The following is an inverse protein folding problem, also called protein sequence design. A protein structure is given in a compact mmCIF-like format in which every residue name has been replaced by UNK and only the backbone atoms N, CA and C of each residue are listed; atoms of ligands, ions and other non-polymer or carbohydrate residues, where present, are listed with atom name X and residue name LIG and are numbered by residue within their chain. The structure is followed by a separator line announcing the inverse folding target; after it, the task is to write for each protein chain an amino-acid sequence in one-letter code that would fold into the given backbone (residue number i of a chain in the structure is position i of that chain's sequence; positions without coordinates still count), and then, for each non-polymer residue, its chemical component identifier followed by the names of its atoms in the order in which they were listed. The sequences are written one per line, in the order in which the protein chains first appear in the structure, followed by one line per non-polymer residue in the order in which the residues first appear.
data_IF_667957411731
#
_entry.id   IF_667957411731
#
_cell.length_a   1.000
_cell.length_b   1.000
_cell.length_c   1.000
_cell.angle_alpha   90.00
_cell.angle_beta   90.00
_cell.angle_gamma   90.00
#
_symmetry.space_group_name_H-M   'P 1'
#
loop_
_entity.id
_entity.type
_entity.pdbx_description
1 polymer ?
#
# COMPACT_ATOMS: atom_id res chain seq x y z
N UNK A 1 -10.27 -16.09 4.00
CA UNK A 1 -10.52 -15.59 2.81
C UNK A 1 -9.43 -16.12 1.90
N UNK A 2 -10.44 -16.47 0.11
CA UNK A 2 -9.76 -16.47 -0.77
C UNK A 2 -9.30 -15.66 -1.44
N UNK A 3 -7.78 -15.73 -1.77
CA UNK A 3 -7.15 -14.45 -2.55
C UNK A 3 -8.23 -13.64 -3.35
N UNK A 4 -8.18 -12.36 -2.77
CA UNK A 4 -8.80 -11.11 -3.06
C UNK A 4 -7.69 -9.89 -3.95
N UNK A 5 -8.72 -8.92 -4.12
CA UNK A 5 -8.30 -7.57 -5.19
C UNK A 5 -8.22 -6.37 -3.19
N UNK A 6 -6.96 -5.79 -3.46
CA UNK A 6 -6.84 -4.98 -2.78
C UNK A 6 -7.41 -3.65 -2.83
N UNK A 7 -7.53 -3.20 -4.02
CA UNK A 7 -7.64 -1.77 -4.54
C UNK A 7 -9.07 -1.49 -4.02
N UNK A 8 -10.33 -2.24 -3.80
CA UNK A 8 -11.82 -1.85 -3.38
C UNK A 8 -11.52 -1.53 -2.17
N UNK A 9 -10.61 -1.55 -1.32
CA UNK A 9 -10.46 -1.84 0.59
C UNK A 9 -10.54 -0.26 0.75
N UNK A 10 -10.49 0.64 -0.21
CA UNK A 10 -9.67 1.73 0.85
C UNK A 10 -11.08 2.69 -0.11
N UNK A 11 -11.79 1.62 -0.85
CA UNK A 11 -12.80 2.93 -1.91
C UNK A 11 -14.09 2.18 -1.70
N UNK A 12 -14.74 1.34 -2.86
CA UNK A 12 -15.70 0.72 -3.12
C UNK A 12 -16.31 0.11 -1.94
N UNK A 13 -15.72 -0.80 -1.17
CA UNK A 13 -15.99 -1.47 0.02
C UNK A 13 -16.17 -0.80 1.36
N UNK A 14 -15.21 0.18 1.45
CA UNK A 14 -15.74 1.42 2.47
C UNK A 14 -17.45 2.06 2.49
N UNK A 15 -17.63 2.19 1.13
CA UNK A 15 -18.86 2.74 0.59
C UNK A 15 -19.94 2.02 0.32
N UNK A 16 -19.46 1.10 1.23
CA UNK A 16 -21.05 -0.03 0.49
C UNK A 16 -21.19 -0.55 -0.77
N UNK A 17 -20.64 -0.17 -1.44
CA UNK A 17 -21.27 -0.30 -3.02
C UNK A 17 -20.45 -1.67 -3.86
N UNK A 18 -19.94 -2.96 -2.85
CA UNK A 18 -19.44 -4.08 -3.08
C UNK A 18 -19.22 -4.90 -1.91
N UNK A 19 -19.70 -6.31 -2.24
CA UNK A 19 -19.44 -6.78 -1.17
C UNK A 19 -18.04 -8.17 -1.69
N UNK A 20 -17.54 -8.87 -0.27
CA UNK A 20 -16.27 -9.59 -0.82
C UNK A 20 -16.36 -10.48 -1.87
N UNK A 21 -17.22 -11.09 -2.04
CA UNK A 21 -17.17 -12.13 -3.17
C UNK A 21 -17.01 -11.75 -4.42
N UNK A 22 -17.25 -10.04 -4.39
CA UNK A 22 -17.08 -9.43 -6.28
C UNK A 22 -15.35 -9.05 -6.17
N UNK A 23 -14.98 -9.06 -5.89
CA UNK A 23 -13.68 -8.89 -5.95
C UNK A 23 -12.77 -10.03 -5.71
N UNK A 24 -13.12 -11.37 -5.18
CA UNK A 24 -12.00 -12.37 -4.82
C UNK A 24 -11.72 -12.77 -6.44
N UNK A 25 -10.12 -12.88 -6.90
CA UNK A 25 -10.01 -13.57 -7.68
C UNK A 25 -10.61 -14.77 -8.89
N UNK A 26 -10.74 -15.57 -8.14
CA UNK A 26 -11.30 -17.02 -8.05
C UNK A 26 -12.03 -17.22 -7.11
N UNK A 27 -13.09 -18.13 -7.70
CA UNK A 27 -13.79 -19.11 -6.12
C UNK A 27 -13.30 -20.51 -5.79
N UNK A 28 -13.76 -21.47 -4.64
CA UNK A 28 -12.87 -22.43 -4.46
C UNK A 28 -13.10 -23.38 -5.84
N UNK A 29 -14.09 -23.52 -6.51
CA UNK A 29 -14.42 -24.50 -7.20
C UNK A 29 -13.32 -24.19 -8.44
N UNK A 30 -12.74 -23.06 -9.27
CA UNK A 30 -11.90 -22.85 -9.79
C UNK A 30 -10.22 -23.19 -9.47
N UNK A 31 -9.84 -23.16 -8.39
CA UNK A 31 -8.84 -23.77 -7.49
C UNK A 31 -9.03 -24.97 -7.62
N UNK A 32 -9.87 -25.85 -7.16
CA UNK A 32 -10.04 -27.35 -7.58
C UNK A 32 -9.80 -27.05 -8.96
N UNK A 33 -10.29 -26.90 -9.60
CA UNK A 33 -10.26 -26.87 -11.11
C UNK A 33 -8.60 -27.39 -11.32
N UNK A 34 -8.33 -26.40 -11.08
CA UNK A 34 -6.32 -25.96 -11.31
C UNK A 34 -5.80 -26.77 -10.40
N UNK A 35 -6.48 -27.76 -9.79
CA UNK A 35 -5.20 -28.33 -8.56
C UNK A 35 -4.76 -27.63 -7.94
N UNK A 36 -4.96 -26.52 -7.04
CA UNK A 36 -4.32 -25.86 -6.23
C UNK A 36 -4.84 -25.82 -4.46
N UNK A 37 -4.02 -26.55 -4.13
CA UNK A 37 -4.31 -26.69 -2.99
C UNK A 37 -3.83 -25.17 -1.92
N UNK A 38 -5.46 -24.44 -1.37
CA UNK A 38 -5.51 -23.41 -0.79
C UNK A 38 -5.36 -23.52 0.78
N UNK A 39 -4.21 -23.39 1.76
CA UNK A 39 -4.33 -23.34 3.17
C UNK A 39 -4.87 -22.01 3.89
N UNK A 40 -5.62 -22.37 4.35
CA UNK A 40 -6.71 -21.02 4.98
C UNK A 40 -6.43 -21.16 6.45
N UNK A 41 -5.91 -19.96 6.98
CA UNK A 41 -5.22 -19.58 8.56
C UNK A 41 -4.11 -20.20 8.83
N UNK A 42 -3.20 -20.56 8.12
CA UNK A 42 -2.21 -20.81 8.30
C UNK A 42 -0.81 -19.74 8.18
N UNK A 43 -0.46 -19.80 9.58
CA UNK A 43 0.72 -18.58 9.83
C UNK A 43 1.73 -19.64 9.78
N UNK A 44 3.02 -19.46 9.18
CA UNK A 44 4.19 -19.70 8.62
C UNK A 44 4.96 -19.37 9.75
N UNK A 45 5.60 -20.28 10.76
CA UNK A 45 6.56 -20.06 11.85
C UNK A 45 8.19 -19.84 11.35
N UNK A 46 8.34 -21.38 11.21
CA UNK A 46 9.91 -21.97 10.37
C UNK A 46 10.06 -22.23 8.77
N UNK A 47 11.04 -21.58 8.83
CA UNK A 47 11.87 -22.00 7.39
C UNK A 47 12.70 -22.48 7.87
N UNK A 48 12.91 -23.66 7.29
CA UNK A 48 14.51 -24.38 7.04
C UNK A 48 14.43 -24.86 5.15
N UNK A 49 15.71 -23.67 4.66
CA UNK A 49 15.79 -23.88 3.47
C UNK A 49 16.56 -24.97 2.96
N UNK A 50 17.82 -25.23 4.09
CA UNK A 50 18.96 -26.36 3.55
C UNK A 50 17.44 -27.86 3.39
N UNK A 51 16.42 -28.28 4.02
CA UNK A 51 15.86 -29.03 3.98
C UNK A 51 14.27 -29.21 3.27
N UNK A 52 14.53 -27.92 2.63
CA UNK A 52 13.33 -27.58 1.62
C UNK A 52 12.14 -27.57 2.55
N UNK A 53 11.77 -27.31 3.61
CA UNK A 53 10.90 -27.38 4.27
C UNK A 53 10.34 -26.03 5.25
N UNK A 54 8.62 -26.13 5.21
CA UNK A 54 8.00 -24.71 6.01
C UNK A 54 7.10 -25.44 6.73
N UNK A 55 7.29 -24.41 7.84
CA UNK A 55 5.74 -24.78 9.27
C UNK A 55 5.46 -24.34 9.43
N UNK A 56 3.96 -24.49 9.55
CA UNK A 56 2.92 -23.75 10.52
C UNK A 56 2.52 -24.29 11.39
N UNK A 57 1.57 -23.07 12.14
CA UNK A 57 0.88 -23.73 13.30
C UNK A 57 0.70 -25.19 13.28
N UNK A 58 0.25 -25.81 12.15
CA UNK A 58 -0.82 -26.94 12.04
C UNK A 58 -0.01 -28.42 11.08
N UNK A 59 0.88 -27.65 10.14
CA UNK A 59 1.43 -28.04 9.06
C UNK A 59 3.18 -28.24 8.94
N UNK A 60 3.34 -29.59 8.24
CA UNK A 60 4.97 -29.04 8.12
C UNK A 60 4.99 -29.51 6.61
N UNK A 61 4.98 -29.07 6.01
CA UNK A 61 5.36 -28.73 4.42
C UNK A 61 6.66 -28.72 3.67
N UNK A 62 6.99 -29.58 2.71
CA UNK A 62 8.14 -29.70 2.06
C UNK A 62 8.08 -29.33 0.85
N UNK A 63 8.60 -28.56 0.19
CA UNK A 63 8.63 -28.19 -1.17
C UNK A 63 9.93 -28.52 -2.34
N UNK A 64 9.68 -28.50 -3.41
CA UNK A 64 10.36 -28.18 -4.23
C UNK A 64 11.06 -26.81 -4.85
N UNK A 65 10.19 -25.93 -4.83
CA UNK A 65 10.21 -24.51 -5.03
C UNK A 65 9.99 -23.95 -4.44
N UNK A 66 9.82 -22.55 -3.73
CA UNK A 66 9.32 -21.69 -2.77
C UNK A 66 9.03 -20.28 -3.54
N UNK A 67 7.99 -19.82 -3.59
CA UNK A 67 7.92 -18.12 -3.71
C UNK A 67 7.30 -17.71 -2.32
N UNK A 68 7.99 -16.87 -1.74
CA UNK A 68 7.63 -15.93 -1.32
C UNK A 68 7.01 -14.93 -1.57
N UNK A 69 5.72 -14.46 -0.91
CA UNK A 69 4.84 -13.74 -1.53
C UNK A 69 3.81 -12.75 -0.06
N UNK A 70 4.61 -12.77 0.96
CA UNK A 70 4.46 -12.34 2.30
C UNK A 70 4.00 -10.61 2.25
N UNK A 71 4.44 -9.75 1.48
CA UNK A 71 3.80 -8.07 0.99
C UNK A 71 4.87 -7.84 1.71
N UNK A 72 3.79 -6.85 2.37
CA UNK A 72 4.30 -5.39 3.43
C UNK A 72 2.86 -5.66 4.95
N UNK A 73 3.47 -5.26 5.72
CA UNK A 73 2.40 -4.60 6.65
C UNK A 73 2.00 -2.86 6.77
N UNK A 74 1.66 -2.94 7.59
CA UNK A 74 1.05 -1.11 8.35
C UNK A 74 2.80 -1.12 9.15
N UNK A 75 3.34 -0.26 9.06
CA UNK A 75 3.91 1.22 9.95
C UNK A 75 2.91 1.23 10.79
N UNK A 76 3.16 1.22 12.21
CA UNK A 76 2.45 0.95 13.31
C UNK A 76 2.97 2.60 13.85
N UNK A 77 2.04 3.24 14.38
CA UNK A 77 2.52 4.32 15.15
C UNK A 77 2.18 3.74 16.85
N UNK A 78 2.89 4.56 17.56
CA UNK A 78 2.59 4.41 19.34
C UNK A 78 2.54 6.02 19.71
N UNK A 79 0.95 5.99 20.34
CA UNK A 79 0.96 7.71 20.62
C UNK A 79 0.28 7.15 22.05
N UNK A 80 1.18 8.21 22.70
CA UNK A 80 0.85 8.60 23.97
C UNK A 80 -0.86 8.85 24.15
N UNK A 81 -1.40 8.28 25.67
CA UNK A 81 -2.92 8.08 26.17
C UNK A 81 -3.77 7.51 24.87
N UNK A 82 -3.55 6.53 23.93
CA UNK A 82 -3.84 6.30 22.88
C UNK A 82 -3.98 4.49 23.00
N UNK A 83 -4.51 3.87 23.23
CA UNK A 83 -4.77 2.47 22.79
C UNK A 83 -4.35 2.20 21.79
N UNK A 84 -3.53 0.81 21.50
CA UNK A 84 -3.08 0.76 19.91
C UNK A 84 -4.51 -0.35 19.24
N UNK A 85 -5.49 -0.69 20.15
CA UNK A 85 -7.07 -1.00 19.55
C UNK A 85 -7.42 -0.08 19.46
N UNK A 86 -7.43 1.41 19.56
CA UNK A 86 -8.19 2.75 18.97
C UNK A 86 -7.64 3.16 17.78
N UNK A 87 -6.66 3.10 17.47
CA UNK A 87 -5.71 2.93 15.95
C UNK A 87 -5.93 1.86 14.91
N UNK A 88 -6.94 2.58 13.77
CA UNK A 88 -7.22 1.67 12.71
C UNK A 88 -6.07 2.01 11.72
N UNK A 89 -5.97 1.00 10.65
CA UNK A 89 -4.92 0.48 9.92
C UNK A 89 -5.99 0.45 8.96
N UNK A 90 -4.95 -0.17 7.50
CA UNK A 90 -5.53 -0.38 6.24
C UNK A 90 -4.68 -1.46 5.43
N UNK A 91 -4.52 -2.70 5.73
CA UNK A 91 -3.84 -3.26 4.73
C UNK A 91 -4.81 -4.45 3.83
N UNK A 92 -5.64 -4.73 4.84
CA UNK A 92 -6.49 -6.17 4.48
C UNK A 92 -7.74 -6.13 4.71
N UNK A 93 -8.52 -7.27 4.22
CA UNK A 93 -9.98 -7.18 3.99
C UNK A 93 -10.53 -7.34 5.80
N UNK A 94 -9.75 -7.36 7.13
CA UNK A 94 -10.43 -7.89 8.18
C UNK A 94 -10.20 -6.19 8.76
N UNK A 95 -8.93 -5.45 8.66
CA UNK A 95 -8.72 -4.19 8.92
C UNK A 95 -9.76 -2.73 7.91
N UNK A 96 -10.17 -3.57 6.95
CA UNK A 96 -10.97 -2.81 6.01
C UNK A 96 -12.44 -2.72 6.83
N UNK A 97 -12.70 -4.01 7.19
CA UNK A 97 -14.40 -4.35 7.69
C UNK A 97 -14.28 -3.69 9.39
N UNK A 98 -13.37 -3.18 10.11
CA UNK A 98 -13.09 -2.72 11.00
C UNK A 98 -13.61 -1.47 11.01
N UNK A 99 -12.63 -0.71 9.78
CA UNK A 99 -12.59 0.75 9.83
C UNK A 99 -14.30 0.53 9.17
N UNK A 100 -14.83 0.24 8.32
CA UNK A 100 -16.04 -0.08 7.56
C UNK A 100 -17.20 0.20 8.76
N UNK A 101 -17.02 -0.71 10.23
CA UNK A 101 -18.20 -0.70 10.72
C UNK A 101 -18.17 0.33 11.82
N UNK A 102 -16.50 0.68 12.31
CA UNK A 102 -16.37 1.95 13.13
C UNK A 102 -17.16 3.64 12.50
N UNK A 103 -17.11 3.19 11.45
CA UNK A 103 -17.73 4.66 10.85
C UNK A 103 -19.05 5.03 10.77
N UNK A 104 -19.46 3.61 11.21
CA UNK A 104 -21.77 3.80 11.67
C UNK A 104 -21.75 4.39 13.06
N UNK A 105 -20.66 4.47 14.02
CA UNK A 105 -20.64 4.98 14.96
C UNK A 105 -19.96 5.96 15.27
N UNK A 106 -18.99 6.69 13.97
CA UNK A 106 -17.77 7.88 13.92
C UNK A 106 -18.25 8.58 13.01
N UNK A 107 -18.10 10.48 13.50
CA UNK A 107 -18.65 11.32 12.67
C UNK A 107 -17.11 12.17 12.45
N UNK A 108 -16.40 11.87 13.58
CA UNK A 108 -15.20 12.97 13.45
C UNK A 108 -13.65 11.87 13.37
N UNK A 109 -13.33 11.95 12.36
CA UNK A 109 -12.33 11.52 11.71
C UNK A 109 -10.57 12.04 11.85
N UNK A 110 -9.91 11.79 12.57
CA UNK A 110 -8.23 12.07 12.14
C UNK A 110 -7.94 10.80 11.72
N UNK A 111 -7.24 11.60 10.52
CA UNK A 111 -6.65 10.58 9.61
C UNK A 111 -4.84 10.69 9.45
N UNK A 112 -4.02 9.87 10.49
CA UNK A 112 -2.55 10.62 10.21
C UNK A 112 -1.98 9.80 9.22
N UNK A 113 -1.21 10.81 7.98
CA UNK A 113 -0.51 10.39 7.18
C UNK A 113 -1.32 10.63 5.73
N UNK A 114 -0.75 11.81 4.75
CA UNK A 114 -1.48 12.20 3.69
C UNK A 114 -0.96 11.46 2.41
N UNK A 115 -0.90 10.16 2.56
CA UNK A 115 -0.25 9.43 1.23
C UNK A 115 -1.02 8.64 0.78
N UNK A 116 -1.70 7.67 -0.29
CA UNK A 116 -2.60 7.53 -0.77
C UNK A 116 -3.33 6.67 -0.29
N UNK A 117 -3.41 5.70 0.52
CA UNK A 117 -4.53 4.99 1.01
C UNK A 117 -4.97 6.01 2.27
N UNK A 118 -4.50 6.90 2.94
CA UNK A 118 -5.08 7.89 3.89
C UNK A 118 -5.84 9.08 3.31
N UNK A 119 -5.50 9.24 2.24
CA UNK A 119 -6.13 10.29 0.84
C UNK A 119 -7.67 9.00 0.28
N UNK A 120 -7.64 8.20 -0.23
CA UNK A 120 -8.73 7.37 -0.40
C UNK A 120 -9.63 7.09 0.58
N UNK A 121 -9.17 6.99 1.56
CA UNK A 121 -10.01 6.86 3.05
C UNK A 121 -10.61 7.98 3.23
N UNK A 122 -9.92 8.95 3.44
CA UNK A 122 -10.51 10.52 3.54
C UNK A 122 -11.42 10.67 2.89
N UNK A 123 -11.24 10.20 0.90
CA UNK A 123 -12.21 10.89 0.48
C UNK A 123 -13.86 9.81 0.44
N UNK A 124 -13.50 8.25 0.93
CA UNK A 124 -14.41 7.54 0.77
C UNK A 124 -15.42 7.73 2.50
N UNK A 125 -14.55 8.39 3.58
CA UNK A 125 -15.20 9.04 4.63
C UNK A 125 -16.02 10.44 4.50
N UNK A 126 -15.67 11.11 3.60
CA UNK A 126 -16.08 12.48 2.81
C UNK A 126 -17.45 11.89 2.84
N UNK A 127 -17.41 11.24 1.54
CA UNK A 127 -18.57 10.52 0.95
C UNK A 127 -19.47 9.95 1.65
N UNK A 128 -19.82 9.53 2.84
CA UNK A 128 -20.03 9.08 3.91
C UNK A 128 -20.28 10.56 4.92
N UNK A 129 -20.62 11.37 4.38
CA UNK A 129 -20.69 12.53 5.49
C UNK A 129 -20.00 12.92 6.67
N UNK A 130 -18.63 12.21 6.60
CA UNK A 130 -17.71 12.04 7.75
C UNK A 130 -17.12 13.38 8.13
N UNK A 131 -16.86 13.97 9.14
CA UNK A 131 -15.85 15.57 9.48
C UNK A 131 -14.55 14.88 9.55
N UNK A 132 -13.60 15.04 8.40
CA UNK A 132 -12.57 14.48 8.44
C UNK A 132 -11.72 15.51 8.58
N UNK A 133 -10.22 15.20 9.81
CA UNK A 133 -9.30 16.08 9.43
C UNK A 133 -8.03 14.74 9.17
N UNK A 134 -7.11 15.30 8.48
CA UNK A 134 -5.54 15.06 7.89
C UNK A 134 -4.68 15.57 8.27
N UNK A 135 -3.88 14.88 9.24
CA UNK A 135 -2.23 15.75 9.78
C UNK A 135 -1.30 14.58 8.70
N UNK A 136 -0.38 15.39 8.47
CA UNK A 136 0.88 15.41 7.45
C UNK A 136 1.81 15.84 7.89
N UNK A 137 3.16 15.41 8.09
CA UNK A 137 4.19 15.98 8.96
C UNK A 137 5.69 16.51 7.62
N UNK A 138 4.78 16.35 6.39
CA UNK A 138 5.53 16.49 5.25
C UNK A 138 4.74 18.30 4.54
N UNK A 139 5.26 19.03 3.55
CA UNK A 139 4.82 20.13 3.62
C UNK A 139 3.91 19.48 2.07
N UNK A 140 4.16 18.86 1.52
CA UNK A 140 2.91 18.21 0.32
C UNK A 140 2.50 17.11 0.80
N UNK A 141 1.23 16.71 0.15
CA UNK A 141 0.75 15.05 0.10
C UNK A 141 0.98 14.41 -1.12
N UNK A 142 1.43 13.07 -0.68
CA UNK A 142 2.05 11.87 -1.15
C UNK A 142 2.89 12.60 -1.45
N UNK A 143 3.94 13.32 -1.13
CA UNK A 143 5.07 14.05 -1.47
C UNK A 143 6.29 13.79 -1.54
N UNK A 144 6.15 12.30 -1.68
CA UNK A 144 7.82 11.31 -1.83
C UNK A 144 7.54 10.55 -3.09
N UNK A 145 6.27 10.98 -4.13
CA UNK A 145 6.45 9.85 -5.49
C UNK A 145 5.56 11.22 -6.16
N UNK A 146 5.13 12.31 -6.09
CA UNK A 146 4.18 12.82 -6.67
C UNK A 146 4.93 14.37 -6.63
N UNK A 147 5.05 15.02 -8.05
CA UNK A 147 5.51 16.43 -7.91
C UNK A 147 4.03 17.66 -7.20
N UNK A 148 4.95 18.44 -6.28
CA UNK A 148 4.51 19.76 -5.91
C UNK A 148 2.66 19.93 -6.34
N UNK A 149 3.08 20.38 -7.58
CA UNK A 149 1.89 20.50 -8.88
C UNK A 149 0.62 19.32 -8.56
N UNK A 150 0.81 18.17 -8.25
CA UNK A 150 -0.16 17.18 -8.55
C UNK A 150 -0.86 17.21 -6.72
N UNK A 151 0.48 17.20 -6.10
CA UNK A 151 -0.27 17.43 -4.63
C UNK A 151 -1.06 18.45 -4.59
N UNK A 152 -0.79 19.61 -5.07
CA UNK A 152 -1.37 21.30 -4.80
C UNK A 152 -3.08 20.68 -5.56
N UNK A 153 -3.41 19.98 -6.79
CA UNK A 153 -4.82 19.26 -7.04
C UNK A 153 -5.50 18.75 -6.24
N UNK A 154 -4.56 17.45 -5.65
CA UNK A 154 -5.26 16.81 -4.84
C UNK A 154 -5.69 17.29 -3.66
N UNK A 155 -4.62 18.23 -3.21
CA UNK A 155 -4.86 18.68 -1.90
C UNK A 155 -6.44 19.87 -2.10
N UNK A 156 -6.03 20.76 -2.84
CA UNK A 156 -7.42 21.59 -3.28
C UNK A 156 -8.80 20.97 -3.52
N UNK A 157 -8.70 19.36 -4.05
CA UNK A 157 -10.16 18.54 -4.27
C UNK A 157 -10.56 18.13 -2.79
N UNK A 158 -9.57 18.10 -1.71
CA UNK A 158 -9.94 17.22 -0.78
C UNK A 158 -10.47 18.41 0.66
N UNK A 159 -9.95 19.56 -0.06
CA UNK A 159 -10.27 20.90 0.78
C UNK A 159 -11.94 21.27 0.23
N UNK A 160 -11.96 21.12 -1.18
CA UNK A 160 -13.33 21.94 -1.61
C UNK A 160 -14.54 20.57 -1.14
N UNK A 161 -14.13 19.64 -0.98
CA UNK A 161 -15.46 18.49 -0.20
C UNK A 161 -15.18 18.71 1.40
N UNK A 162 -14.25 19.68 1.74
CA UNK A 162 -14.65 19.69 3.51
C UNK A 162 -13.49 18.77 4.39
N UNK A 163 -12.50 18.36 3.57
CA UNK A 163 -11.62 17.50 4.60
C UNK A 163 -10.35 19.05 4.92
N UNK A 164 -10.29 19.15 6.62
CA UNK A 164 -9.50 19.96 7.01
C UNK A 164 -8.22 19.35 7.09
N UNK A 165 -6.85 19.69 6.04
CA UNK A 165 -5.80 19.33 6.06
C UNK A 165 -4.96 20.32 6.78
N UNK A 166 -4.05 19.42 8.01
CA UNK A 166 -2.42 20.23 8.36
C UNK A 166 -1.34 19.84 7.89
N UNK A 167 -0.99 20.52 6.84
CA UNK A 167 0.37 19.78 6.18
C UNK A 167 1.96 20.90 7.36
N UNK A 168 3.09 20.06 7.49
CA UNK A 168 3.99 20.34 7.85
C UNK A 168 3.99 20.47 9.75
N UNK A 169 2.56 19.54 9.72
CA UNK A 169 1.90 19.36 11.44
C UNK A 169 1.92 18.26 12.15
N UNK A 170 2.89 18.29 13.61
CA UNK A 170 2.53 16.92 14.11
C UNK A 170 1.58 17.17 15.33
N UNK A 171 1.67 15.87 15.77
CA UNK A 171 0.65 15.74 16.87
C UNK A 171 1.49 15.95 18.29
N UNK A 172 1.43 17.06 19.07
CA UNK A 172 1.89 17.27 20.17
C UNK A 172 1.72 17.07 21.44
N UNK A 173 -0.02 16.72 21.56
CA UNK A 173 -0.68 15.86 22.60
C UNK A 173 -2.24 15.31 22.75
N UNK A 174 -2.21 14.15 23.29
CA UNK A 174 -3.79 13.74 23.02
C UNK A 174 -4.19 13.58 25.01
N UNK A 175 -5.53 14.00 24.79
CA UNK A 175 -6.17 13.89 25.59
C UNK A 175 -7.64 12.90 25.25
N UNK A 176 -7.30 11.37 26.20
CA UNK A 176 -8.81 11.02 25.78
C UNK A 176 -9.75 11.13 26.95
N UNK A 177 -11.00 11.35 25.92
CA UNK A 177 -11.88 11.64 27.18
C UNK A 177 -13.41 10.45 26.71
N UNK A 178 -14.46 10.28 27.50
CA UNK A 178 -15.27 9.61 27.40
C UNK A 178 -16.05 8.83 26.49
N UNK A 179 -15.62 9.60 24.88
CA UNK A 179 -16.52 8.83 23.61
C UNK A 179 -15.60 9.85 22.59
N UNK A 180 -14.21 10.16 22.83
CA UNK A 180 -13.62 10.97 21.86
C UNK A 180 -12.25 11.00 22.35
N UNK A 181 -11.38 11.79 21.61
CA UNK A 181 -9.83 12.20 21.85
C UNK A 181 -9.88 14.02 21.62
N UNK A 182 -9.64 14.41 22.29
CA UNK A 182 -8.86 15.73 22.25
C UNK A 182 -7.64 16.11 21.82
N UNK A 183 -6.95 16.32 20.44
CA UNK A 183 -5.83 15.97 20.02
C UNK A 183 -4.94 17.48 19.27
N UNK A 184 -4.28 18.36 20.22
CA UNK A 184 -3.73 19.58 19.79
C UNK A 184 -1.94 19.42 18.79
N UNK A 185 -2.66 20.00 17.90
CA UNK A 185 -1.35 20.01 16.50
C UNK A 185 -0.45 20.94 16.93
N UNK A 186 0.60 20.69 16.30
CA UNK A 186 2.16 21.37 16.28
C UNK A 186 1.66 22.97 15.61
N UNK A 187 0.29 23.37 14.92
CA UNK A 187 0.47 24.45 14.44
C UNK A 187 -0.84 24.96 15.63
N UNK A 188 -0.78 24.91 16.46
CA UNK A 188 -1.85 25.22 17.66
C UNK A 188 -3.24 25.08 17.36
N UNK A 189 -3.67 24.34 16.28
CA UNK A 189 -5.05 23.67 15.69
C UNK A 189 -5.13 22.53 17.09
N UNK A 190 -6.31 22.39 17.68
CA UNK A 190 -7.11 21.41 18.36
C UNK A 190 -8.31 20.53 17.68
N UNK A 191 -7.90 19.52 17.33
CA UNK A 191 -8.55 18.32 16.60
C UNK A 191 -9.60 17.73 17.53
N UNK A 192 -10.71 17.63 17.71
CA UNK A 192 -11.58 16.22 18.07
C UNK A 192 -12.29 15.48 17.72
N UNK A 193 -11.58 13.93 17.47
CA UNK A 193 -12.18 12.78 17.08
C UNK A 193 -12.55 11.71 17.79
N UNK A 194 -13.60 10.97 17.11
CA UNK A 194 -14.09 9.70 17.93
C UNK A 194 -13.55 8.35 17.21
N UNK A 195 -12.75 8.96 16.19
CA UNK A 195 -11.43 7.60 15.31
C UNK A 195 -10.31 8.14 14.50
N UNK A 196 -9.39 7.20 14.85
CA UNK A 196 -7.91 7.47 14.68
C UNK A 196 -7.46 6.67 13.08
N UNK A 197 -6.96 6.90 12.38
CA UNK A 197 -6.46 5.81 11.27
C UNK A 197 -5.24 6.78 10.90
N UNK A 198 -4.22 5.64 10.87
CA UNK A 198 -3.01 5.90 10.93
C UNK A 198 -2.36 5.02 9.21
N UNK A 199 -2.31 6.10 8.41
CA UNK A 199 -1.82 5.74 7.02
C UNK A 199 0.10 6.27 6.81
N UNK A 200 0.72 5.89 7.79
CA UNK A 200 2.17 6.51 7.64
C UNK A 200 3.05 5.00 6.62
N UNK A 201 2.25 4.42 5.57
CA UNK A 201 3.42 4.14 4.83
C UNK A 201 3.01 2.07 5.49
N UNK A 202 4.38 1.74 4.49
CA UNK A 202 3.73 -0.30 4.86
C UNK A 202 5.53 -0.35 4.85
N UNK A 203 5.86 -1.66 5.64
CA UNK A 203 7.49 -2.33 5.95
C UNK A 203 7.16 -3.49 5.36
N UNK A 204 8.03 -4.19 4.77
CA UNK A 204 8.17 -5.37 4.04
C UNK A 204 8.10 -6.20 5.34
N UNK A 205 7.19 -7.41 4.78
CA UNK A 205 7.06 -8.86 6.27
C UNK A 205 8.35 -9.46 5.76
N UNK A 206 9.55 -9.38 6.59
CA UNK A 206 10.69 -10.49 6.13
C UNK A 206 11.03 -10.57 7.77
N UNK A 207 10.24 -10.45 8.99
CA UNK A 207 10.88 -11.00 10.19
C UNK A 207 11.22 -12.35 10.25
N UNK A 208 10.07 -13.19 9.95
CA UNK A 208 10.20 -14.38 9.58
C UNK A 208 11.77 -14.88 8.94
N UNK A 209 11.85 -14.32 8.72
CA UNK A 209 13.79 -14.48 7.42
C UNK A 209 14.92 -13.78 8.34
N UNK A 210 14.79 -13.60 9.35
CA UNK A 210 15.55 -13.18 10.67
C UNK A 210 16.45 -14.10 10.95
N UNK A 211 17.90 -14.29 10.80
CA UNK A 211 18.63 -15.49 11.02
C UNK A 211 18.59 -16.77 10.12
N UNK A 212 18.00 -16.22 8.83
CA UNK A 212 18.20 -17.21 7.55
C UNK A 212 19.05 -16.58 6.48
N UNK A 213 19.51 -17.40 5.71
CA UNK A 213 20.69 -16.90 4.81
C UNK A 213 20.05 -16.19 3.45
N UNK A 214 19.07 -15.57 3.58
CA UNK A 214 18.25 -14.38 2.65
C UNK A 214 18.74 -13.37 2.46
N UNK A 215 19.38 -12.74 1.76
CA UNK A 215 19.45 -11.41 1.78
C UNK A 215 18.74 -10.33 2.21
N UNK A 216 18.47 -9.91 2.72
CA UNK A 216 17.59 -8.46 3.01
C UNK A 216 17.74 -7.15 3.19
N UNK A 217 17.56 -6.61 2.15
CA UNK A 217 17.65 -5.12 2.41
C UNK A 217 16.22 -4.51 1.90
N UNK A 218 15.35 -3.65 2.86
CA UNK A 218 14.37 -2.90 2.54
C UNK A 218 13.64 -3.74 1.95
N UNK A 219 13.51 -5.25 2.14
CA UNK A 219 12.47 -6.17 1.16
C UNK A 219 13.62 -7.62 0.94
N UNK A 220 13.24 -8.52 0.33
CA UNK A 220 14.04 -9.48 -0.09
C UNK A 220 14.74 -9.40 -1.30
N UNK A 221 15.93 -9.26 -1.30
CA UNK A 221 16.90 -8.73 -2.59
C UNK A 221 16.57 -10.25 -3.49
N UNK A 222 16.25 -9.94 -4.87
CA UNK A 222 15.98 -10.79 -6.20
C UNK A 222 16.70 -10.53 -7.08
N UNK A 223 16.79 -11.02 -7.96
CA UNK A 223 17.27 -10.59 -9.52
C UNK A 223 16.02 -10.44 -10.16
N UNK A 224 16.32 -10.15 -11.55
CA UNK A 224 15.55 -9.86 -11.95
C UNK A 224 14.50 -11.11 -12.90
N UNK A 225 15.26 -12.10 -12.62
CA UNK A 225 14.23 -13.46 -12.43
C UNK A 225 13.80 -13.73 -11.43
N UNK A 226 13.41 -12.87 -10.37
CA UNK A 226 12.88 -13.47 -9.16
C UNK A 226 13.53 -14.20 -8.02
N UNK A 227 14.65 -14.59 -8.37
CA UNK A 227 15.28 -15.78 -7.93
C UNK A 227 16.39 -14.73 -6.54
N UNK A 228 16.17 -15.63 -5.29
CA UNK A 228 16.94 -14.81 -4.00
C UNK A 228 18.46 -15.43 -3.98
N UNK A 229 18.77 -15.25 -2.93
CA UNK A 229 19.89 -15.80 -2.52
C UNK A 229 20.21 -17.02 -2.37
N UNK A 230 18.94 -17.60 -2.13
CA UNK A 230 19.07 -19.02 -2.12
C UNK A 230 18.78 -20.15 -2.88
N UNK A 231 18.92 -20.87 -3.41
CA UNK A 231 18.64 -22.29 -4.61
C UNK A 231 17.22 -21.95 -4.26
N UNK A 232 16.22 -22.01 -5.44
CA UNK A 232 14.95 -22.60 -5.17
C UNK A 232 13.72 -22.05 -4.72
N UNK A 233 14.53 -20.73 -3.92
CA UNK A 233 13.34 -19.97 -3.86
C UNK A 233 13.60 -18.72 -4.67
N UNK A 234 12.19 -17.95 -4.27
CA UNK A 234 11.88 -17.15 -5.13
C UNK A 234 11.04 -15.65 -4.21
N UNK A 235 11.26 -14.22 -4.34
CA UNK A 235 10.36 -14.14 -4.11
C UNK A 235 9.16 -12.55 -5.09
N UNK A 236 8.32 -12.27 -4.85
CA UNK A 236 7.35 -11.25 -5.87
C UNK A 236 6.57 -10.47 -4.82
N UNK A 237 6.69 -9.43 -5.91
CA UNK A 237 5.35 -8.60 -4.96
C UNK A 237 5.67 -7.36 -3.99
N UNK A 238 5.14 -6.61 -3.35
CA UNK A 238 5.81 -6.18 -2.25
C UNK A 238 7.20 -6.00 -1.03
N UNK A 239 7.10 -7.52 -1.15
CA UNK A 239 8.19 -7.73 0.20
C UNK A 239 9.47 -7.57 -0.95
N UNK A 240 9.60 -8.15 -2.30
CA UNK A 240 11.07 -8.44 -3.19
C UNK A 240 11.46 -6.37 -3.51
N UNK A 241 12.69 -6.55 -2.83
CA UNK A 241 13.53 -5.56 -3.40
C UNK A 241 14.16 -6.57 -4.60
N UNK A 242 14.28 -6.03 -5.73
CA UNK A 242 14.01 -6.78 -6.77
C UNK A 242 14.82 -6.13 -7.67
N UNK A 243 16.38 -6.31 -8.57
CA UNK A 243 17.12 -6.07 -9.96
C UNK A 243 16.19 -5.51 -10.89
N UNK A 244 15.97 -3.83 -11.51
CA UNK A 244 15.42 -3.79 -12.07
C UNK A 244 16.09 -3.63 -13.84
N UNK A 245 16.21 -4.28 -14.77
CA UNK A 245 16.89 -4.18 -15.65
C UNK A 245 16.92 -2.70 -16.63
N UNK A 246 15.57 -1.97 -16.76
CA UNK A 246 15.64 -0.79 -16.97
C UNK A 246 16.26 0.56 -16.44
N UNK A 247 16.25 0.45 -14.73
CA UNK A 247 17.01 1.38 -14.34
C UNK A 247 18.23 0.95 -13.78
N UNK A 248 18.69 -0.51 -13.86
CA UNK A 248 20.04 -0.96 -13.56
C UNK A 248 20.66 -1.24 -11.63
N UNK A 249 19.09 -1.23 -11.23
CA UNK A 249 19.21 -0.97 -9.95
C UNK A 249 18.74 -1.79 -8.85
N UNK A 250 18.53 -2.26 -7.73
CA UNK A 250 17.57 -2.40 -6.89
C UNK A 250 16.32 -1.54 -6.39
N UNK A 251 15.34 -2.21 -6.75
CA UNK A 251 13.99 -1.49 -6.45
C UNK A 251 12.51 -2.20 -5.68
N UNK A 252 11.88 -1.30 -5.04
CA UNK A 252 10.90 -2.12 -4.27
C UNK A 252 9.81 -1.44 -4.75
N UNK A 253 8.53 -1.73 -4.94
CA UNK A 253 7.00 -1.19 -5.32
C UNK A 253 6.05 -2.07 -4.74
N UNK A 254 5.16 -0.85 -4.00
CA UNK A 254 4.22 -1.33 -3.56
C UNK A 254 2.69 -0.81 -4.45
N UNK A 255 3.02 -1.96 -5.69
CA UNK A 255 1.42 -1.22 -6.55
C UNK A 255 0.84 -2.37 -7.00
N UNK A 256 -0.51 -3.10 -6.54
CA UNK A 256 -1.40 -3.74 -7.43
C UNK A 256 -0.72 -4.54 -8.36
N UNK A 257 -0.43 -3.95 -9.61
CA UNK A 257 -0.27 -4.14 -10.88
C UNK A 257 1.29 -4.25 -10.64
N UNK A 258 2.00 -4.02 -10.39
CA UNK A 258 3.52 -4.26 -9.75
C UNK A 258 3.57 -6.21 -8.98
N UNK A 259 2.80 -5.77 -8.18
CA UNK A 259 2.08 -7.93 -7.48
C UNK A 259 1.86 -8.45 -8.73
N UNK A 260 0.43 -8.16 -9.45
CA UNK A 260 0.43 -9.08 -10.21
C UNK A 260 1.25 -9.20 -11.03
N UNK A 261 1.79 -8.84 -11.90
CA UNK A 261 2.99 -8.91 -13.23
C UNK A 261 4.01 -9.66 -12.44
N UNK A 262 4.50 -9.13 -11.33
CA UNK A 262 5.64 -9.85 -10.72
C UNK A 262 5.75 -11.30 -10.70
N UNK A 263 4.34 -11.41 -9.61
CA UNK A 263 3.55 -12.82 -9.75
C UNK A 263 3.82 -13.91 -10.25
N UNK A 264 3.27 -13.28 -11.92
CA UNK A 264 3.41 -13.98 -12.82
C UNK A 264 4.50 -14.14 -13.49
N UNK A 265 5.39 -13.31 -13.46
CA UNK A 265 7.11 -13.28 -13.70
C UNK A 265 7.60 -14.30 -13.05
N UNK A 266 7.51 -14.36 -11.53
CA UNK A 266 7.68 -15.24 -10.56
C UNK A 266 7.22 -16.82 -11.35
N UNK A 267 6.04 -17.03 -11.42
CA UNK A 267 5.48 -18.04 -11.89
C UNK A 267 6.48 -18.97 -12.42
N UNK A 268 6.16 -17.97 -14.10
CA UNK A 268 7.30 -18.17 -15.13
C UNK A 268 8.78 -18.88 -15.07
N UNK A 269 9.29 -18.26 -13.98
CA UNK A 269 11.03 -18.66 -13.51
C UNK A 269 10.89 -19.88 -12.45
N UNK A 270 9.75 -19.78 -11.79
CA UNK A 270 9.54 -21.42 -10.91
C UNK A 270 9.51 -22.56 -12.06
N UNK A 271 8.93 -22.41 -13.09
CA UNK A 271 8.45 -23.38 -14.11
C UNK A 271 9.47 -23.65 -14.54
N UNK A 272 10.73 -22.98 -14.93
CA UNK A 272 11.35 -23.03 -15.84
C UNK A 272 11.51 -22.00 -17.12
N UNK A 273 10.59 -21.18 -17.27
CA UNK A 273 10.84 -20.01 -18.15
C UNK A 273 11.34 -18.79 -18.20
N UNK A 274 12.15 -19.35 -18.39
CA UNK A 274 13.58 -17.87 -18.03
C UNK A 274 13.04 -16.69 -18.65
N UNK A 275 12.14 -15.83 -17.90
CA UNK A 275 11.58 -13.92 -18.14
C UNK A 275 11.84 -13.47 -17.37
N UNK A 276 12.68 -12.37 -17.67
CA UNK A 276 13.34 -11.36 -17.17
C UNK A 276 12.25 -10.18 -16.75
N UNK A 277 11.99 -9.92 -15.71
CA UNK A 277 10.94 -8.63 -15.49
C UNK A 277 11.69 -6.93 -15.43
N UNK A 278 11.04 -6.51 -16.02
CA UNK A 278 11.49 -5.12 -16.85
C UNK A 278 10.52 -4.03 -16.84
N UNK A 279 8.84 -4.70 -16.39
CA UNK A 279 8.01 -3.85 -16.63
C UNK A 279 8.23 -2.47 -16.08
N UNK A 280 7.98 -1.19 -16.19
CA UNK A 280 7.63 0.60 -16.56
C UNK A 280 6.87 0.29 -15.18
N UNK A 281 7.10 0.63 -13.56
CA UNK A 281 6.26 1.04 -12.81
C UNK A 281 5.28 1.65 -13.07
N UNK A 282 3.74 1.05 -12.71
CA UNK A 282 2.50 1.77 -13.31
C UNK A 282 1.78 1.76 -11.62
N UNK A 283 0.96 2.54 -11.39
CA UNK A 283 0.21 2.66 -10.32
C UNK A 283 -0.95 3.61 -10.53
N UNK A 284 -2.50 3.98 -9.73
CA UNK A 284 -3.19 4.99 -9.92
C UNK A 284 -3.23 4.84 -8.56
N UNK A 285 -4.48 6.31 -8.08
CA UNK A 285 -5.61 6.23 -7.00
C UNK A 285 -6.80 6.91 -7.07
N UNK A 286 -7.80 6.34 -6.63
CA UNK A 286 -9.21 6.88 -7.34
C UNK A 286 -9.48 8.09 -6.09
N UNK A 287 -9.57 9.28 -6.21
CA UNK A 287 -10.17 9.64 -5.04
C UNK A 287 -11.19 10.88 -5.36
N UNK A 288 -12.19 10.95 -5.15
CA UNK A 288 -13.94 11.50 -5.56
C UNK A 288 -13.69 11.36 -6.89
N UNK A 289 -13.72 12.07 -7.95
CA UNK A 289 -13.84 11.99 -9.57
C UNK A 289 -12.38 12.25 -10.28
N UNK A 290 -11.24 11.97 -9.35
CA UNK A 290 -9.93 11.78 -9.73
C UNK A 290 -9.20 10.87 -9.93
N UNK A 291 -8.90 10.74 -11.27
CA UNK A 291 -7.96 9.37 -11.53
C UNK A 291 -6.45 9.81 -11.23
N UNK A 292 -5.95 9.44 -10.62
CA UNK A 292 -4.36 10.14 -10.12
C UNK A 292 -3.47 8.48 -11.13
N UNK A 293 -3.02 8.80 -11.67
CA UNK A 293 -1.52 7.84 -12.72
C UNK A 293 -0.56 8.02 -12.26
N UNK A 294 0.45 7.07 -12.22
CA UNK A 294 2.24 7.43 -11.80
C UNK A 294 2.29 6.72 -13.03
N UNK A 295 3.45 6.48 -13.54
CA UNK A 295 4.16 5.66 -14.31
C UNK A 295 5.47 6.09 -14.39
N UNK A 296 6.66 5.08 -14.58
CA UNK A 296 8.04 4.97 -14.66
C UNK A 296 8.61 5.87 -12.90
N UNK A 297 9.67 6.10 -13.15
CA UNK A 297 10.46 6.91 -11.96
C UNK A 297 10.37 7.89 -11.82
N UNK A 298 9.17 9.10 -10.88
CA UNK A 298 8.87 10.10 -10.09
C UNK A 298 9.34 10.62 -9.64
N UNK A 299 10.58 10.01 -8.64
CA UNK A 299 11.59 10.41 -7.40
C UNK A 299 12.79 10.80 -7.80
N UNK A 300 13.45 11.03 -9.01
CA UNK A 300 14.39 11.15 -9.83
C UNK A 300 14.47 12.16 -11.04
N UNK A 301 14.55 13.42 -11.37
CA UNK A 301 14.52 13.85 -12.48
C UNK A 301 15.21 15.24 -12.23
N UNK A 302 15.63 16.32 -13.60
CA UNK A 302 16.23 17.16 -14.06
C UNK A 302 14.99 18.24 -13.72
N UNK A 303 14.20 18.16 -14.52
CA UNK A 303 12.82 18.94 -14.93
C UNK A 303 11.78 18.22 -14.75
N UNK A 304 10.65 19.12 -14.96
CA UNK A 304 9.11 18.90 -15.37
C UNK A 304 8.85 19.53 -16.61
N UNK A 305 8.11 18.63 -17.59
CA UNK A 305 6.98 19.11 -18.74
C UNK A 305 5.90 19.12 -18.32
N UNK A 306 4.75 19.79 -18.22
CA UNK A 306 3.28 20.19 -17.99
C UNK A 306 2.40 19.96 -19.78
N UNK A 307 1.63 19.04 -19.85
CA UNK A 307 0.85 19.00 -20.71
C UNK A 307 -0.55 19.12 -20.33
N UNK A 308 -1.01 19.91 -20.89
CA UNK A 308 -2.50 20.12 -20.54
C UNK A 308 -3.09 21.24 -20.05
N UNK A 309 -3.93 21.69 -20.16
CA UNK A 309 -3.84 23.30 -19.59
C UNK A 309 -4.53 23.14 -17.72
N UNK A 310 -5.63 22.83 -17.66
CA UNK A 310 -6.58 22.53 -16.46
C UNK A 310 -6.84 21.14 -15.78
N UNK A 311 -7.58 20.97 -14.99
CA UNK A 311 -7.88 19.82 -14.14
C UNK A 311 -9.05 18.73 -15.08
N UNK A 312 -9.92 19.88 -15.91
CA UNK A 312 -10.65 19.37 -16.77
C UNK A 312 -10.52 18.76 -17.91
N UNK A 313 -9.38 19.40 -18.32
CA UNK A 313 -8.80 19.01 -19.65
C UNK A 313 -7.74 17.29 -18.92
N UNK A 314 -7.83 17.73 -18.31
CA UNK A 314 -6.34 16.67 -17.76
C UNK A 314 -5.11 17.14 -17.60
N UNK A 315 -4.32 16.44 -16.60
CA UNK A 315 -2.88 17.32 -16.39
C UNK A 315 -2.09 16.12 -16.50
N UNK A 316 -0.61 16.31 -17.06
CA UNK A 316 0.30 15.48 -17.66
C UNK A 316 1.23 15.82 -16.93
N UNK A 317 2.50 15.77 -15.83
CA UNK A 317 3.57 16.17 -16.10
C UNK A 317 4.87 15.08 -16.19
N UNK A 318 5.56 15.04 -16.74
CA UNK A 318 6.96 14.46 -17.97
C UNK A 318 7.87 15.07 -16.68
N UNK A 319 8.23 14.05 -16.02
CA UNK A 319 9.25 13.86 -15.28
C UNK A 319 11.00 13.20 -16.57
N UNK A 320 11.34 14.72 -16.73
CA UNK A 320 12.77 14.55 -17.37
C UNK A 320 13.82 14.34 -16.49
N UNK A 321 14.77 13.63 -17.37
CA UNK A 321 16.04 12.94 -16.61
C UNK A 321 17.04 12.48 -17.99
N UNK A 322 18.13 13.62 -18.47
CA UNK A 322 18.87 13.46 -19.18
C UNK A 322 18.35 13.79 -20.69
N UNK A 323 17.55 14.71 -20.39
CA UNK A 323 16.54 14.63 -21.72
C UNK A 323 15.30 13.22 -22.74
N UNK A 324 15.14 12.73 -21.31
CA UNK A 324 14.18 11.08 -22.11
C UNK A 324 13.33 11.45 -21.02
N UNK A 325 12.15 11.15 -21.11
CA UNK A 325 11.09 10.95 -19.81
C UNK A 325 11.55 9.76 -19.20
N UNK A 326 11.10 9.79 -17.77
CA UNK A 326 11.86 8.86 -16.73
C UNK A 326 10.34 8.27 -16.51
N UNK A 327 9.78 9.51 -16.24
CA UNK A 327 8.48 9.06 -15.03
C UNK A 327 7.11 10.00 -16.02
N UNK A 328 5.97 9.75 -15.44
CA UNK A 328 4.74 10.97 -16.01
C UNK A 328 4.07 10.87 -14.78
N UNK A 329 3.02 11.54 -14.26
CA UNK A 329 2.41 11.70 -12.99
C UNK A 329 0.89 12.36 -13.85
N UNK A 330 -0.11 12.24 -13.82
CA UNK A 330 -1.12 13.16 -13.96
C UNK A 330 -2.73 12.29 -13.36
#
# INVERSE_FOLDING_TARGET
YLPYERPPLSKKFLLNEVEIDEFLFFNEEHYKNLKIDILKNEEIKNLNFEKNIIESNNNKISYNKLLIATGCKNRTLNLENVDQKDLFYLRDINESTKIKNKFNSSENILIIGGGFIGLEIASSAKQLGKNVNVVELADNLMGRIVPKEISTIVRKKHEENGVDIHLRTNITSIKKNTDNYTIQLSNNASVICNMIIVGIGAIPNVEIFDNTALKIDNGIITNQYNKTSIENVFAAGDVSNFYHPLYEENIRLESWKHAQNHGVSAGKNIVGQKTEYSEVPWMWSDQYNLNLQLTGRCDEYDSLVKRGKDENDGIIYFFMKNNQVFGACG
#
